data_IF_622178906600
#
_entry.id   IF_622178906600
#
_cell.length_a   1.000
_cell.length_b   1.000
_cell.length_c   1.000
_cell.angle_alpha   90.00
_cell.angle_beta   90.00
_cell.angle_gamma   90.00
#
_symmetry.space_group_name_H-M   'P 1'
#
loop_
_entity.id
_entity.type
_entity.pdbx_description
1 polymer ?
#
# COMPACT_ATOMS: atom_id res chain seq x y z
N UNK A 1 -35.67 0.66 11.33
CA UNK A 1 -34.21 1.54 11.66
C UNK A 1 -33.21 0.92 11.79
N UNK A 2 -32.58 0.23 10.63
CA UNK A 2 -31.21 0.27 11.51
C UNK A 2 -30.36 1.33 12.15
N UNK A 3 -31.36 1.23 13.45
CA UNK A 3 -31.69 2.74 14.50
C UNK A 3 -30.02 2.34 14.58
N UNK A 4 -29.22 3.72 14.19
CA UNK A 4 -28.04 3.94 14.58
C UNK A 4 -26.99 3.66 13.81
N UNK A 5 -27.00 3.24 12.37
CA UNK A 5 -25.89 3.22 11.20
C UNK A 5 -26.78 4.44 10.40
N UNK A 6 -26.43 5.66 10.47
CA UNK A 6 -26.52 6.35 9.15
C UNK A 6 -26.26 5.88 8.20
N UNK A 7 -27.37 5.57 7.12
CA UNK A 7 -26.17 4.95 5.50
C UNK A 7 -25.61 6.58 5.03
N UNK A 8 -24.49 6.21 4.64
CA UNK A 8 -23.50 7.55 4.12
C UNK A 8 -24.44 7.87 2.92
N UNK A 9 -24.79 9.25 3.18
CA UNK A 9 -24.96 10.25 1.94
C UNK A 9 -24.60 10.32 0.77
N UNK A 10 -24.71 10.67 -0.42
CA UNK A 10 -24.39 10.60 -1.66
C UNK A 10 -22.42 11.15 -1.72
N UNK A 11 -22.98 12.41 -0.90
CA UNK A 11 -21.83 12.90 -0.67
C UNK A 11 -20.89 12.12 0.39
N UNK A 12 -21.20 11.06 1.35
CA UNK A 12 -20.04 11.08 1.75
C UNK A 12 -20.09 9.86 1.25
N UNK A 13 -20.45 9.29 0.42
CA UNK A 13 -20.02 8.17 -0.79
C UNK A 13 -19.19 8.69 -1.20
N UNK A 14 -18.85 9.62 -1.98
CA UNK A 14 -18.11 10.90 -3.00
C UNK A 14 -16.82 10.46 -2.12
N UNK A 15 -16.95 10.81 -1.22
CA UNK A 15 -15.72 11.22 -0.21
C UNK A 15 -14.98 10.20 0.25
N UNK A 16 -15.67 9.09 0.54
CA UNK A 16 -14.55 7.91 0.48
C UNK A 16 -14.27 7.26 -0.50
N UNK A 17 -14.89 7.41 -2.28
CA UNK A 17 -14.39 6.93 -2.96
C UNK A 17 -13.50 7.45 -3.51
N UNK A 18 -12.96 8.55 -3.78
CA UNK A 18 -12.17 9.92 -3.68
C UNK A 18 -11.51 9.51 -2.81
N UNK A 19 -11.67 9.31 -1.40
CA UNK A 19 -10.11 8.83 -0.50
C UNK A 19 -9.83 7.49 -0.71
N UNK A 20 -10.40 6.73 -1.80
CA UNK A 20 -9.55 5.06 -1.98
C UNK A 20 -9.27 5.15 -3.08
N UNK A 21 -9.44 6.28 -4.57
CA UNK A 21 -8.26 6.39 -5.33
C UNK A 21 -7.17 7.72 -4.84
N UNK A 22 -7.43 8.57 -3.94
CA UNK A 22 -5.96 8.95 -3.66
C UNK A 22 -5.15 8.45 -2.71
N UNK A 23 -5.62 7.35 -1.65
CA UNK A 23 -4.51 6.28 -1.26
C UNK A 23 -4.51 5.21 -2.31
N UNK A 24 -4.91 4.66 -3.42
CA UNK A 24 -4.62 3.78 -4.25
C UNK A 24 -3.28 4.48 -4.84
N UNK A 25 -3.90 5.95 -5.68
CA UNK A 25 -2.59 6.44 -5.84
C UNK A 25 -0.99 6.51 -5.57
N UNK A 26 -1.36 6.52 -4.18
CA UNK A 26 -0.05 6.70 -3.15
C UNK A 26 0.41 5.71 -3.04
N UNK A 27 -0.06 4.31 -2.85
CA UNK A 27 0.25 3.30 -2.93
C UNK A 27 1.25 2.43 -3.88
N UNK A 28 0.86 3.14 -5.25
CA UNK A 28 1.33 2.54 -6.57
C UNK A 28 2.60 3.67 -7.03
N UNK A 29 3.31 2.78 -7.66
CA UNK A 29 4.52 3.65 -8.36
C UNK A 29 3.80 4.80 -9.46
N UNK A 30 4.32 6.61 -9.36
CA UNK A 30 3.84 6.78 -10.36
C UNK A 30 5.04 7.00 -11.49
N UNK A 31 4.47 8.15 -12.69
CA UNK A 31 5.27 7.49 -13.89
C UNK A 31 6.96 7.68 -13.78
N UNK A 32 7.13 8.53 -12.47
CA UNK A 32 9.11 8.87 -12.04
C UNK A 32 9.39 8.22 -10.90
N UNK A 33 8.73 7.09 -10.93
CA UNK A 33 8.91 6.30 -9.63
C UNK A 33 10.20 5.46 -9.67
N UNK A 34 10.77 4.65 -11.27
CA UNK A 34 11.58 4.21 -11.38
C UNK A 34 12.56 4.65 -11.72
N UNK A 35 12.73 5.95 -12.33
CA UNK A 35 13.99 6.85 -12.12
C UNK A 35 14.75 7.07 -10.67
N UNK A 36 13.73 7.58 -9.96
CA UNK A 36 13.89 7.67 -8.31
C UNK A 36 14.15 6.71 -7.66
N UNK A 37 13.97 5.32 -7.81
CA UNK A 37 14.18 4.54 -7.39
C UNK A 37 15.26 4.08 -7.55
N UNK A 38 16.06 4.01 -9.03
CA UNK A 38 17.38 3.60 -9.37
C UNK A 38 18.27 4.67 -8.63
N UNK A 39 17.55 6.11 -8.66
CA UNK A 39 18.66 6.78 -7.90
C UNK A 39 18.87 6.42 -6.02
N UNK A 40 18.27 6.12 -5.60
CA UNK A 40 18.10 5.77 -4.39
C UNK A 40 19.19 4.42 -3.84
N UNK A 41 19.11 3.35 -4.78
CA UNK A 41 19.83 2.31 -5.24
C UNK A 41 21.32 2.56 -5.01
N UNK A 42 21.42 3.57 -6.11
CA UNK A 42 22.69 4.35 -6.12
C UNK A 42 23.03 5.00 -5.15
N UNK A 43 22.37 6.08 -4.21
CA UNK A 43 22.68 6.14 -3.16
C UNK A 43 23.15 4.89 -2.03
N UNK A 44 21.78 3.96 -2.15
CA UNK A 44 21.94 2.86 -1.20
C UNK A 44 23.32 2.40 -1.10
N UNK A 45 24.03 1.94 -2.47
CA UNK A 45 25.36 1.40 -2.60
C UNK A 45 26.54 2.24 -2.11
N UNK A 46 26.34 3.78 -2.47
CA UNK A 46 27.90 4.72 -1.84
C UNK A 46 27.04 4.59 -0.20
N UNK A 47 26.00 4.46 0.50
CA UNK A 47 25.86 5.29 1.34
C UNK A 47 26.33 4.25 3.04
N UNK A 48 26.46 3.12 1.80
CA UNK A 48 26.40 1.46 2.67
C UNK A 48 28.05 0.22 2.36
N UNK A 49 28.49 0.20 3.68
CA UNK A 49 29.47 -0.62 2.93
C UNK A 49 29.29 -1.79 2.11
N UNK A 50 29.55 -2.07 1.10
CA UNK A 50 29.71 -2.63 -0.36
C UNK A 50 30.97 -3.45 -0.89
N UNK A 51 30.80 -4.53 -0.88
CA UNK A 51 31.68 -5.61 -1.91
C UNK A 51 31.93 -4.59 -3.14
N UNK A 52 33.81 -4.57 -3.18
CA UNK A 52 33.70 -3.66 -4.53
C UNK A 52 33.64 -4.87 -6.09
N UNK A 53 32.31 -3.80 -6.32
CA UNK A 53 31.64 -4.70 -7.65
C UNK A 53 32.11 -4.17 -9.06
N UNK A 54 32.18 -5.05 -10.32
CA UNK A 54 32.09 -4.58 -11.37
C UNK A 54 31.10 -4.23 -11.60
N UNK A 55 31.50 -3.24 -13.07
CA UNK A 55 30.34 -2.25 -13.58
C UNK A 55 28.66 -2.77 -13.61
N UNK A 56 28.64 -4.21 -14.23
CA UNK A 56 28.37 -5.57 -14.61
C UNK A 56 27.52 -6.21 -13.59
N UNK A 57 27.97 -6.45 -12.48
CA UNK A 57 27.46 -6.67 -11.41
C UNK A 57 26.60 -5.72 -10.79
N UNK A 58 26.86 -4.22 -10.56
CA UNK A 58 26.21 -3.58 -9.83
C UNK A 58 25.14 -3.38 -10.90
N UNK A 59 24.94 -3.85 -11.86
CA UNK A 59 23.75 -3.47 -12.88
C UNK A 59 22.83 -4.57 -12.98
N UNK A 60 23.48 -5.59 -12.60
CA UNK A 60 22.45 -6.67 -12.40
C UNK A 60 22.08 -7.10 -11.03
N UNK A 61 22.54 -6.69 -10.08
CA UNK A 61 22.41 -6.04 -8.79
C UNK A 61 21.11 -5.36 -8.33
N UNK A 62 21.30 -4.01 -9.16
CA UNK A 62 20.19 -2.81 -9.64
C UNK A 62 18.99 -3.49 -10.31
N UNK A 63 19.05 -4.46 -11.08
CA UNK A 63 18.24 -4.88 -11.46
C UNK A 63 17.09 -5.78 -10.71
N UNK A 64 17.61 -6.74 -9.88
CA UNK A 64 17.16 -7.80 -8.90
C UNK A 64 16.82 -6.98 -8.48
N UNK A 65 17.05 -5.77 -7.07
CA UNK A 65 16.57 -4.88 -6.28
C UNK A 65 15.26 -4.33 -7.08
N UNK A 66 15.30 -3.54 -8.43
CA UNK A 66 13.93 -3.00 -9.67
C UNK A 66 13.11 -4.31 -9.13
N UNK A 67 13.16 -5.52 -9.88
CA UNK A 67 12.49 -6.74 -10.16
C UNK A 67 11.81 -6.65 -9.02
N UNK A 68 12.46 -6.91 -7.64
CA UNK A 68 11.80 -6.97 -6.27
C UNK A 68 10.77 -5.72 -5.52
N UNK A 69 11.14 -5.02 -6.12
CA UNK A 69 10.90 -3.24 -5.57
C UNK A 69 10.05 -3.05 -6.31
N UNK A 70 9.31 -3.08 -7.53
CA UNK A 70 8.72 -3.29 -8.99
C UNK A 70 7.33 -2.33 -8.46
N UNK A 71 6.18 -2.81 -7.63
CA UNK A 71 5.65 -2.07 -7.75
C UNK A 71 5.34 -1.47 -5.80
N UNK A 72 6.42 -0.95 -5.44
CA UNK A 72 6.68 -0.13 -4.47
C UNK A 72 7.23 1.60 -4.88
N UNK A 73 5.95 2.10 -4.55
CA UNK A 73 6.50 3.56 -4.62
C UNK A 73 7.52 4.24 -4.16
N UNK A 74 8.34 5.12 -4.78
CA UNK A 74 9.65 5.96 -4.47
C UNK A 74 9.46 6.00 -3.29
N UNK A 75 8.45 6.93 -3.04
CA UNK A 75 8.23 7.42 -1.32
C UNK A 75 8.62 6.73 -0.17
N UNK A 76 8.14 5.16 -0.37
CA UNK A 76 8.42 4.46 0.48
C UNK A 76 9.37 3.60 0.95
N UNK A 77 10.42 3.50 -0.62
CA UNK A 77 11.66 3.20 -0.32
C UNK A 77 12.59 4.08 0.20
N UNK A 78 12.13 5.57 -0.45
CA UNK A 78 13.49 6.30 0.31
C UNK A 78 13.14 6.06 1.64
N UNK A 79 12.08 6.57 2.24
CA UNK A 79 11.49 5.97 3.95
C UNK A 79 11.89 5.25 4.41
N UNK A 80 11.99 3.98 3.35
CA UNK A 80 12.58 2.59 4.49
C UNK A 80 14.09 2.98 4.45
N UNK A 81 14.45 3.32 3.10
CA UNK A 81 16.45 3.17 3.37
C UNK A 81 16.77 4.99 4.49
N UNK A 82 15.88 5.84 4.60
CA UNK A 82 15.91 6.67 5.59
C UNK A 82 16.46 6.05 6.90
N UNK A 83 15.27 5.30 7.66
CA UNK A 83 15.26 4.22 8.58
C UNK A 83 16.49 3.30 8.33
N UNK A 84 16.81 2.67 7.48
CA UNK A 84 17.73 1.76 7.36
C UNK A 84 18.87 2.70 7.61
N UNK A 85 19.53 3.78 7.12
CA UNK A 85 20.72 4.53 7.26
C UNK A 85 20.74 4.89 8.54
N UNK A 86 19.50 5.41 9.40
CA UNK A 86 19.26 5.98 10.70
C UNK A 86 19.26 4.36 11.27
N UNK A 87 19.67 3.40 11.30
CA UNK A 87 19.42 2.14 12.24
C UNK A 87 18.35 1.89 12.60
N UNK A 88 16.79 2.37 12.26
CA UNK A 88 15.61 2.02 13.15
C UNK A 88 14.76 1.11 12.31
N UNK A 89 15.46 0.27 12.16
CA UNK A 89 14.20 -0.65 11.61
C UNK A 89 14.07 -2.01 12.86
N UNK A 90 13.13 -2.83 13.44
CA UNK A 90 13.07 -3.40 14.24
C UNK A 90 13.06 -4.71 13.71
N UNK A 91 13.95 -5.32 14.13
CA UNK A 91 14.35 -7.43 13.81
C UNK A 91 15.43 -7.28 13.36
N UNK A 92 16.12 -6.22 12.99
CA UNK A 92 17.28 -5.81 12.85
C UNK A 92 18.56 -5.90 13.57
N UNK A 93 19.95 -6.28 13.49
CA UNK A 93 20.76 -6.56 14.83
C UNK A 93 21.59 -5.01 13.75
N UNK A 94 22.27 -4.41 15.24
CA UNK A 94 22.78 -3.10 14.54
C UNK A 94 24.20 -3.33 13.61
N UNK A 95 24.85 -4.36 13.47
CA UNK A 95 26.11 -4.68 12.64
C UNK A 95 25.62 -4.54 11.42
N UNK A 96 24.42 -4.98 11.02
CA UNK A 96 23.62 -5.34 9.76
C UNK A 96 23.44 -3.77 9.19
N UNK A 97 23.38 -2.66 10.23
CA UNK A 97 23.36 -1.51 9.38
C UNK A 97 24.27 -0.74 8.44
N UNK A 98 25.41 -1.37 8.86
CA UNK A 98 26.33 -0.89 8.00
C UNK A 98 26.85 -1.49 6.95
N UNK A 99 25.46 -2.55 6.34
CA UNK A 99 26.11 -2.98 4.81
C UNK A 99 24.54 -2.70 4.58
N UNK A 100 24.33 -2.98 3.10
CA UNK A 100 23.33 -2.76 2.30
C UNK A 100 22.24 -4.02 2.55
N UNK A 101 20.90 -3.09 2.96
CA UNK A 101 19.75 -4.13 3.33
C UNK A 101 19.64 -5.08 1.72
N UNK A 102 19.74 -6.44 1.98
CA UNK A 102 18.89 -7.33 0.83
C UNK A 102 17.86 -6.98 0.27
N UNK A 103 17.74 -7.44 -1.21
CA UNK A 103 16.38 -6.82 -1.85
C UNK A 103 14.75 -7.20 -0.75
N UNK A 104 14.91 -8.34 -0.02
CA UNK A 104 13.97 -9.06 0.56
C UNK A 104 13.82 -8.05 1.92
N UNK A 105 15.18 -7.81 2.41
CA UNK A 105 14.72 -6.91 3.38
C UNK A 105 13.80 -5.67 3.58
N UNK A 106 14.87 -4.84 2.12
CA UNK A 106 14.52 -3.70 2.01
C UNK A 106 12.83 -3.58 1.20
N UNK A 107 12.49 -4.81 0.45
CA UNK A 107 11.23 -4.91 0.53
C UNK A 107 10.12 -4.81 1.46
N UNK A 108 10.46 -5.70 3.11
CA UNK A 108 9.91 -6.14 3.99
C UNK A 108 9.61 -4.82 4.45
N UNK A 109 11.01 -3.61 4.50
CA UNK A 109 11.13 -2.41 5.04
C UNK A 109 10.16 -1.45 4.51
N UNK A 110 9.95 -1.49 3.17
CA UNK A 110 8.77 -0.69 2.22
C UNK A 110 7.75 -1.30 2.70
N UNK A 111 7.18 -2.20 2.68
CA UNK A 111 5.67 -2.68 2.99
C UNK A 111 5.53 -2.47 4.54
N UNK A 112 6.43 -2.16 5.36
CA UNK A 112 5.47 -1.72 6.74
C UNK A 112 5.57 -0.19 6.58
N UNK A 113 5.95 0.60 5.58
CA UNK A 113 5.98 1.87 5.52
C UNK A 113 4.60 1.82 4.53
N UNK A 114 3.98 1.01 3.69
CA UNK A 114 2.59 1.25 3.55
C UNK A 114 1.84 0.32 4.13
N UNK A 115 1.99 0.36 5.26
CA UNK A 115 0.91 -0.82 5.94
C UNK A 115 -0.42 -0.12 6.49
N UNK A 116 0.23 1.23 6.93
CA UNK A 116 -1.08 2.41 7.01
C UNK A 116 -1.99 2.59 6.27
N UNK A 117 -1.38 2.81 5.19
CA UNK A 117 -2.23 3.40 3.91
C UNK A 117 -2.85 2.15 3.36
N UNK A 118 -2.44 0.86 3.26
CA UNK A 118 -2.82 -0.22 2.83
C UNK A 118 -4.21 -0.67 3.95
N UNK A 119 -4.10 -0.66 5.25
CA UNK A 119 -5.15 -0.70 6.49
C UNK A 119 -6.13 0.29 6.27
N UNK A 120 -5.41 1.79 6.25
CA UNK A 120 -6.67 3.13 5.86
C UNK A 120 -7.90 2.52 4.42
N UNK A 121 -7.00 1.74 3.37
CA UNK A 121 -7.61 1.56 2.02
C UNK A 121 -8.54 0.53 2.42
N UNK A 122 -8.19 -0.72 3.23
CA UNK A 122 -8.93 -1.39 3.37
C UNK A 122 -10.35 -1.54 4.07
N UNK A 123 -9.96 -0.84 5.41
CA UNK A 123 -11.21 0.36 6.06
C UNK A 123 -12.10 0.71 5.15
N UNK A 124 -11.33 1.71 4.51
CA UNK A 124 -12.33 2.19 3.27
C UNK A 124 -13.38 1.48 2.59
N UNK A 125 -12.49 0.47 1.77
CA UNK A 125 -13.61 -0.71 1.15
C UNK A 125 -14.62 -1.12 1.83
N UNK A 126 -14.13 -1.69 2.94
CA UNK A 126 -15.16 -2.22 3.89
C UNK A 126 -16.24 -1.27 4.33
N UNK A 127 -16.25 -0.40 4.34
CA UNK A 127 -17.44 0.40 4.88
C UNK A 127 -18.49 0.64 3.37
N UNK A 128 -17.52 0.97 2.38
CA UNK A 128 -18.95 0.96 1.51
C UNK A 128 -19.55 -0.43 1.00
N UNK A 129 -18.66 -1.61 1.43
CA UNK A 129 -19.03 -2.93 1.38
C UNK A 129 -20.45 -3.34 2.61
N UNK A 130 -19.94 -3.00 3.64
CA UNK A 130 -21.02 -3.22 4.43
C UNK A 130 -21.61 -2.36 4.24
N UNK A 131 -22.08 -0.87 3.63
CA UNK A 131 -22.80 0.14 2.96
C UNK A 131 -24.34 -0.88 2.05
N UNK A 132 -23.41 -1.26 1.06
CA UNK A 132 -23.64 -1.90 0.06
C UNK A 132 -25.37 -3.02 0.94
N UNK A 133 -24.54 -3.74 1.37
CA UNK A 133 -24.97 -5.08 2.15
C UNK A 133 -26.46 -4.55 2.61
N UNK A 134 -26.22 -3.71 3.80
CA UNK A 134 -27.17 -3.00 4.31
C UNK A 134 -28.59 -2.61 4.03
N UNK A 135 -27.94 -2.02 2.17
CA UNK A 135 -28.85 -1.45 1.56
C UNK A 135 -29.67 -2.39 0.95
N UNK A 136 -29.32 -3.55 0.47
CA UNK A 136 -29.42 -4.98 -0.16
C UNK A 136 -30.40 -5.20 0.72
N UNK A 137 -29.88 -5.49 2.12
CA UNK A 137 -31.25 -5.82 3.17
C UNK A 137 -32.43 -4.97 3.51
N UNK A 138 -32.11 -3.97 3.34
CA UNK A 138 -33.27 -3.07 3.54
C UNK A 138 -34.21 -3.11 2.08
N UNK A 139 -33.92 -3.01 0.75
CA UNK A 139 -34.51 -3.49 0.28
C UNK A 139 -34.91 -4.86 0.54
N UNK A 140 -34.61 -5.98 0.62
CA UNK A 140 -35.20 -7.40 1.08
C UNK A 140 -36.28 -7.24 1.83
N UNK A 141 -36.38 -6.37 2.93
CA UNK A 141 -37.34 -5.94 3.76
C UNK A 141 -38.52 -5.47 3.69
N UNK A 142 -38.41 -4.79 2.64
CA UNK A 142 -38.98 -3.92 1.58
C UNK A 142 -40.71 -4.52 1.73
N UNK A 143 -41.46 -4.41 2.53
CA UNK A 143 -43.12 -5.02 2.17
C UNK A 143 -43.62 -4.39 1.02
N UNK A 144 -43.55 -3.98 0.26
CA UNK A 144 -43.52 -3.92 -0.94
C UNK A 144 -43.20 -5.32 -1.91
N UNK A 145 -41.79 -5.30 -1.68
CA UNK A 145 -41.20 -6.41 -2.90
C UNK A 145 -41.37 -7.32 -2.35
N UNK A 146 -41.66 -8.12 -0.71
CA UNK A 146 -42.18 -8.97 -0.31
C UNK A 146 -43.53 -9.61 -0.62
N UNK A 147 -44.18 -8.50 -0.82
CA UNK A 147 -45.62 -8.99 -1.55
C UNK A 147 -45.64 -9.48 -2.61
N UNK A 148 -44.73 -9.08 -3.62
CA UNK A 148 -44.82 -9.07 -4.72
C UNK A 148 -43.93 -10.47 -5.20
N UNK A 149 -43.21 -10.43 -4.43
CA UNK A 149 -42.50 -12.15 -4.44
C UNK A 149 -43.54 -13.12 -3.87
N UNK A 150 -44.05 -12.95 -3.03
CA UNK A 150 -45.41 -13.97 -2.72
C UNK A 150 -46.43 -13.92 -3.45
N UNK A 151 -46.25 -13.44 -4.49
CA UNK A 151 -47.42 -13.24 -5.68
C UNK A 151 -46.81 -13.63 -7.13
N UNK A 152 -45.87 -14.19 -6.98
CA UNK A 152 -45.13 -14.84 -8.11
C UNK A 152 -45.07 -16.07 -7.57
N UNK A 153 -45.18 -16.64 -6.92
CA UNK A 153 -45.51 -17.71 -6.60
C UNK A 153 -46.64 -18.59 -6.25
#
# INVERSE_FOLDING_TARGET
>A
LSAGIPGLTDDERRQVESKITDIEGEIQPGGNDEDIKLALLAEMMIATASAKLSEKQVEIKSAIYMEVLRDVPAWAMRRALRKWYAGKIAGVAEDQFNWAPSSALLLRACDDELREHREALADLKLLLDVKHIDETIAELESPAKSNQQLRTL
#
